data_IF_105004588120
#
_entry.id   IF_105004588120
#
_cell.length_a   1.000
_cell.length_b   1.000
_cell.length_c   1.000
_cell.angle_alpha   90.00
_cell.angle_beta   90.00
_cell.angle_gamma   90.00
#
_symmetry.space_group_name_H-M   'P 1'
#
loop_
_entity.id
_entity.type
_entity.pdbx_description
1 polymer ?
#
# COMPACT_ATOMS: atom_id res chain seq x y z
N UNK A 1 -14.31 -5.87 -0.86
CA UNK A 1 -14.11 -4.48 -1.94
C UNK A 1 -12.60 -5.37 -2.88
N UNK A 2 -12.84 -4.91 -3.78
CA UNK A 2 -11.57 -4.95 -4.99
C UNK A 2 -11.07 -3.74 -5.05
N UNK A 3 -9.69 -3.67 -5.10
CA UNK A 3 -8.87 -2.52 -5.55
C UNK A 3 -8.55 -1.99 -6.90
N UNK A 4 -8.80 -3.03 -7.64
CA UNK A 4 -8.86 -2.81 -8.95
C UNK A 4 -10.11 -1.88 -9.28
N UNK A 5 -10.90 -2.07 -9.02
CA UNK A 5 -12.34 -1.30 -9.37
C UNK A 5 -12.17 -0.23 -8.20
N UNK A 6 -11.81 0.46 -7.07
CA UNK A 6 -11.31 1.23 -6.76
C UNK A 6 -10.24 2.34 -8.03
N UNK A 7 -9.22 1.41 -7.74
CA UNK A 7 -8.11 2.17 -8.71
C UNK A 7 -8.46 2.93 -9.87
N UNK A 8 -9.78 2.74 -10.30
CA UNK A 8 -10.42 3.33 -11.83
C UNK A 8 -10.74 4.77 -11.11
N UNK A 9 -11.45 5.07 -9.99
CA UNK A 9 -11.97 6.08 -9.67
C UNK A 9 -10.76 7.54 -9.25
N UNK A 10 -11.09 8.72 -10.31
CA UNK A 10 -9.94 9.32 -9.91
C UNK A 10 -9.65 10.29 -9.15
N UNK A 11 -10.48 10.55 -7.97
CA UNK A 11 -10.01 10.69 -6.59
C UNK A 11 -9.80 9.56 -5.82
N UNK A 12 -9.51 8.42 -5.89
CA UNK A 12 -8.76 7.55 -5.29
C UNK A 12 -7.52 6.97 -5.86
N UNK A 13 -7.11 7.81 -4.68
CA UNK A 13 -5.53 7.21 -5.53
C UNK A 13 -4.34 6.49 -4.64
N UNK A 14 -5.02 5.60 -3.76
CA UNK A 14 -4.10 4.92 -2.97
C UNK A 14 -5.16 4.20 -2.19
N UNK A 15 -4.21 3.44 -0.96
CA UNK A 15 -4.50 2.83 -0.02
C UNK A 15 -3.47 3.00 1.12
N UNK A 16 -4.12 2.61 2.26
CA UNK A 16 -3.41 3.01 3.26
C UNK A 16 -3.67 0.87 3.95
N UNK A 17 -2.45 0.36 3.96
CA UNK A 17 -2.75 -0.97 4.40
C UNK A 17 -2.13 -1.38 5.82
N UNK A 18 -3.04 -1.32 6.89
CA UNK A 18 -2.64 -2.11 8.34
C UNK A 18 -2.69 -3.36 8.83
N UNK A 19 -2.44 -4.28 8.03
CA UNK A 19 -2.96 -5.63 7.63
C UNK A 19 -1.31 -6.23 8.20
N UNK A 20 -0.28 -5.68 8.01
CA UNK A 20 1.08 -6.21 8.45
C UNK A 20 1.51 -7.45 6.56
N UNK A 21 1.02 -7.47 5.96
CA UNK A 21 1.02 -7.85 4.61
C UNK A 21 2.21 -7.14 4.41
N UNK A 22 3.31 -8.26 3.97
CA UNK A 22 4.54 -7.36 3.40
C UNK A 22 4.42 -7.42 2.08
N UNK A 23 3.79 -8.77 1.71
CA UNK A 23 3.72 -8.68 0.29
C UNK A 23 2.80 -8.08 -0.84
N UNK A 24 1.65 -7.71 -0.12
CA UNK A 24 0.69 -6.88 -0.77
C UNK A 24 1.03 -5.98 -1.78
N UNK A 25 2.02 -5.02 -1.49
CA UNK A 25 1.84 -4.23 -2.86
C UNK A 25 3.11 -4.77 -3.96
N UNK A 26 3.73 -5.65 -4.24
CA UNK A 26 4.04 -6.06 -4.69
C UNK A 26 3.06 -7.19 -5.76
N UNK A 27 1.98 -7.96 -5.29
CA UNK A 27 0.85 -8.24 -5.72
C UNK A 27 -0.23 -7.37 -6.12
N UNK A 28 -0.12 -5.98 -5.55
CA UNK A 28 -1.17 -4.96 -5.85
C UNK A 28 -0.90 -4.35 -7.69
N UNK A 29 0.46 -3.75 -7.19
CA UNK A 29 1.61 -3.09 -7.88
C UNK A 29 1.36 -4.70 -9.44
N UNK A 30 1.25 -5.44 -9.62
CA UNK A 30 0.69 -6.52 -10.59
C UNK A 30 -0.64 -6.58 -11.25
N UNK A 31 -1.62 -6.07 -10.41
CA UNK A 31 -2.91 -6.02 -10.86
C UNK A 31 -3.00 -4.36 -10.77
N UNK A 32 -2.93 -3.30 -10.61
CA UNK A 32 -3.30 -2.21 -11.15
C UNK A 32 -2.23 -1.42 -11.30
N UNK A 33 -0.69 -1.83 -11.50
CA UNK A 33 0.21 -0.74 -12.11
C UNK A 33 0.58 -0.13 -11.14
N UNK A 34 1.58 0.57 -11.16
CA UNK A 34 2.15 1.26 -10.26
C UNK A 34 1.99 2.52 -9.53
N UNK A 35 1.03 3.28 -9.98
CA UNK A 35 0.52 4.50 -10.50
C UNK A 35 -0.46 4.74 -8.91
N UNK A 36 -0.84 3.39 -8.46
CA UNK A 36 -1.95 3.32 -7.24
C UNK A 36 -0.76 3.30 -5.91
N UNK A 37 -0.91 4.66 -4.93
CA UNK A 37 0.14 4.98 -4.03
C UNK A 37 -0.35 3.98 -3.03
N UNK A 38 0.82 3.24 -2.25
CA UNK A 38 0.54 1.74 -0.95
C UNK A 38 1.47 2.33 -0.17
N UNK A 39 0.59 2.84 1.06
CA UNK A 39 1.25 3.22 2.39
C UNK A 39 1.38 2.42 3.37
N UNK A 40 2.46 1.86 3.75
CA UNK A 40 1.95 0.58 5.35
C UNK A 40 1.23 1.96 6.60
N UNK A 41 0.69 1.03 7.18
CA UNK A 41 -0.19 1.43 8.21
C UNK A 41 0.57 0.42 9.57
N UNK A 42 1.21 -0.50 9.52
CA UNK A 42 1.81 -1.04 10.54
C UNK A 42 3.60 -1.03 10.33
N UNK A 43 3.84 -0.59 11.88
CA UNK A 43 5.24 -0.16 11.66
C UNK A 43 6.16 -1.17 12.37
N UNK A 44 5.85 -2.23 12.70
CA UNK A 44 6.77 -3.56 12.85
C UNK A 44 6.48 -3.85 10.77
N UNK A 45 5.80 -3.73 10.61
CA UNK A 45 6.67 -4.45 8.92
C UNK A 45 6.91 -2.83 7.62
N UNK A 46 6.30 -2.08 8.27
CA UNK A 46 6.83 -1.34 7.25
C UNK A 46 8.05 -1.64 6.47
N UNK A 47 9.04 -1.58 7.17
CA UNK A 47 10.27 -1.97 5.91
C UNK A 47 10.61 -2.75 5.07
N UNK A 48 9.89 -4.01 5.65
CA UNK A 48 9.57 -4.99 4.37
C UNK A 48 8.14 -4.73 3.76
N UNK A 49 7.56 -4.51 3.61
CA UNK A 49 6.76 -3.63 3.00
C UNK A 49 7.18 -2.57 1.76
N UNK A 50 7.62 -1.72 2.19
CA UNK A 50 8.58 -0.76 1.39
C UNK A 50 9.58 -1.22 0.60
N UNK A 51 9.92 -2.83 1.05
CA UNK A 51 11.24 -3.55 -0.20
C UNK A 51 10.26 -4.18 -0.66
N UNK A 52 9.17 -4.60 -0.56
CA UNK A 52 8.20 -5.32 -1.61
C UNK A 52 7.34 -3.96 -2.80
N UNK A 53 7.92 -3.01 -2.77
CA UNK A 53 7.32 -2.54 -3.41
C UNK A 53 6.31 -1.11 -2.84
N UNK A 54 6.45 -1.08 -1.79
CA UNK A 54 5.35 -0.09 -1.30
C UNK A 54 6.10 1.37 -1.14
N UNK A 55 5.10 2.40 -1.41
CA UNK A 55 5.41 3.87 -1.65
C UNK A 55 5.64 4.82 -0.02
N UNK A 56 5.72 4.21 0.83
CA UNK A 56 5.88 4.78 1.86
C UNK A 56 4.98 4.30 3.04
N UNK A 57 4.88 5.38 4.36
CA UNK A 57 4.40 4.94 5.60
C UNK A 57 3.33 5.69 6.06
N UNK A 58 2.57 5.49 6.89
CA UNK A 58 1.28 6.68 7.86
C UNK A 58 1.89 5.89 9.49
N UNK A 59 2.69 6.25 10.05
CA UNK A 59 3.33 6.07 11.26
C UNK A 59 2.52 6.17 12.23
N UNK A 60 2.83 5.40 13.30
CA UNK A 60 2.21 6.41 14.56
C UNK A 60 3.61 6.28 15.58
N UNK A 61 4.22 5.80 15.43
CA UNK A 61 6.11 5.63 16.19
C UNK A 61 6.52 7.20 15.36
N UNK A 62 6.28 7.51 14.54
CA UNK A 62 6.94 8.99 13.94
C UNK A 62 5.99 10.10 14.52
N UNK A 63 5.48 9.93 15.53
CA UNK A 63 4.80 11.55 16.47
C UNK A 63 6.32 12.04 16.87
#
# INVERSE_FOLDING_TARGET
>A
MNYCELAKHKNIIGVKDATGDAARPARLSNLIGDDFCQLSGDDATAFSYLASGGHGMISVVSN
#
